data_IF_991767515630
#
_entry.id   IF_991767515630
#
_cell.length_a   1.000
_cell.length_b   1.000
_cell.length_c   1.000
_cell.angle_alpha   90.00
_cell.angle_beta   90.00
_cell.angle_gamma   90.00
#
_symmetry.space_group_name_H-M   'P 1'
#
loop_
_entity.id
_entity.type
_entity.pdbx_description
1 polymer ?
#
# COMPACT_ATOMS: atom_id res chain seq x y z
N UNK A 1 -0.85 -7.60 -6.21
CA UNK A 1 -1.15 -6.46 -6.03
C UNK A 1 -0.31 -5.41 -6.85
N UNK A 2 0.34 -5.49 -7.39
CA UNK A 2 1.66 -5.02 -7.85
C UNK A 2 1.72 -3.36 -8.76
N UNK A 3 0.03 -3.11 -8.81
CA UNK A 3 -0.42 -2.36 -9.80
C UNK A 3 -0.50 -0.58 -8.98
N UNK A 4 -0.34 -0.45 -7.41
CA UNK A 4 -0.43 0.50 -6.65
C UNK A 4 0.83 1.29 -6.54
N UNK A 5 2.02 0.42 -7.07
CA UNK A 5 3.07 1.62 -7.01
C UNK A 5 3.71 2.12 -8.39
N UNK A 6 3.08 2.22 -9.52
CA UNK A 6 3.65 2.91 -10.47
C UNK A 6 2.90 4.04 -10.60
N UNK A 7 3.01 4.82 -9.71
CA UNK A 7 2.87 6.56 -9.25
C UNK A 7 1.47 7.29 -9.52
N UNK A 8 0.41 6.04 -9.83
CA UNK A 8 -0.97 7.15 -9.62
C UNK A 8 -0.95 7.11 -7.97
N UNK A 9 -1.43 8.41 -7.96
CA UNK A 9 -1.66 8.48 -6.76
C UNK A 9 -3.30 7.97 -6.49
N UNK A 10 -3.58 7.41 -5.43
CA UNK A 10 -5.07 7.04 -5.40
C UNK A 10 -5.38 8.06 -5.13
N UNK A 11 -6.75 8.71 -5.88
CA UNK A 11 -7.62 9.47 -5.69
C UNK A 11 -8.93 9.75 -5.44
N UNK A 12 -9.34 8.10 -5.00
CA UNK A 12 -10.36 7.56 -4.87
C UNK A 12 -10.10 6.30 -3.83
N UNK A 13 -10.42 5.26 -2.61
CA UNK A 13 -10.59 4.52 -2.48
C UNK A 13 -10.82 3.06 -3.10
N UNK A 14 -10.27 1.70 -3.16
CA UNK A 14 -10.10 0.97 -4.02
C UNK A 14 -9.71 -0.04 -3.40
N UNK A 15 -11.58 -1.06 -3.23
CA UNK A 15 -11.46 -1.85 -1.84
C UNK A 15 -11.45 -3.50 -2.76
N UNK A 16 -10.17 -4.04 -2.47
CA UNK A 16 -9.57 -4.84 -3.30
C UNK A 16 -9.94 -6.17 -2.27
N UNK A 17 -10.98 -7.16 -3.00
CA UNK A 17 -11.41 -8.13 -2.35
C UNK A 17 -10.65 -9.52 -3.67
N UNK A 18 -9.43 -10.08 -2.83
CA UNK A 18 -8.48 -10.88 -2.78
C UNK A 18 -9.36 -12.28 -2.70
N UNK A 19 -9.21 -13.26 -3.61
CA UNK A 19 -10.17 -14.63 -3.09
C UNK A 19 -9.18 -15.64 -4.30
N UNK A 20 -9.32 -16.72 -3.56
CA UNK A 20 -8.72 -17.69 -3.94
C UNK A 20 -9.68 -18.45 -4.74
N UNK A 21 -9.32 -18.86 -6.12
CA UNK A 21 -9.50 -19.53 -7.00
C UNK A 21 -8.86 -20.64 -8.08
N UNK A 22 -9.20 -20.69 -8.89
CA UNK A 22 -8.21 -21.92 -9.85
C UNK A 22 -8.26 -20.85 -11.16
N UNK A 23 -9.09 -20.59 -11.28
CA UNK A 23 -9.06 -19.66 -12.62
C UNK A 23 -8.52 -17.87 -12.59
N UNK A 24 -7.64 -17.60 -12.73
CA UNK A 24 -7.05 -15.88 -12.60
C UNK A 24 -8.37 -15.30 -13.40
N UNK A 25 -8.78 -14.23 -12.63
CA UNK A 25 -9.60 -13.20 -13.04
C UNK A 25 -10.04 -12.07 -12.32
N UNK A 26 -10.38 -10.82 -12.61
CA UNK A 26 -11.17 -10.01 -12.01
C UNK A 26 -12.56 -9.57 -12.25
N UNK A 27 -12.89 -8.72 -11.64
CA UNK A 27 -14.35 -8.28 -11.35
C UNK A 27 -14.49 -7.20 -10.80
N UNK A 28 -15.49 -5.62 -11.65
CA UNK A 28 -16.02 -4.71 -10.85
C UNK A 28 -17.07 -4.65 -10.13
N UNK A 29 -17.46 -3.49 -9.21
CA UNK A 29 -18.47 -4.31 -8.92
C UNK A 29 -19.59 -3.09 -9.93
N UNK A 30 -19.34 -2.17 -11.01
CA UNK A 30 -19.51 -1.31 -11.63
C UNK A 30 -19.74 -2.03 -13.12
N UNK A 31 -19.35 -3.15 -13.19
CA UNK A 31 -19.17 -3.40 -14.43
C UNK A 31 -19.73 -5.65 -14.17
N UNK A 32 -20.41 -5.79 -13.73
CA UNK A 32 -21.24 -6.96 -13.60
C UNK A 32 -21.05 -7.84 -14.28
N UNK A 33 -20.94 -8.89 -14.18
CA UNK A 33 -20.92 -10.21 -15.07
C UNK A 33 -19.50 -9.94 -16.14
N UNK A 34 -18.93 -8.96 -15.99
CA UNK A 34 -17.41 -8.46 -17.00
C UNK A 34 -16.27 -9.06 -16.54
N UNK A 35 -15.29 -10.35 -16.75
CA UNK A 35 -13.98 -10.69 -16.44
C UNK A 35 -13.24 -10.20 -16.96
N UNK A 36 -12.67 -9.49 -16.16
CA UNK A 36 -10.74 -9.20 -16.99
C UNK A 36 -9.38 -10.28 -16.38
N UNK A 37 -9.33 -10.60 -17.56
CA UNK A 37 -8.31 -11.74 -17.45
C UNK A 37 -6.80 -10.97 -17.50
N UNK A 38 -6.88 -9.46 -18.48
CA UNK A 38 -5.87 -9.00 -18.58
C UNK A 38 -5.74 -7.72 -17.68
N UNK A 39 -4.26 -7.49 -16.64
CA UNK A 39 -4.46 -6.56 -15.50
C UNK A 39 -4.12 -5.45 -15.80
N UNK A 40 -3.14 -5.36 -17.39
CA UNK A 40 -3.29 -3.67 -17.84
C UNK A 40 -4.32 -3.30 -17.87
N UNK A 41 -5.55 -3.99 -18.79
CA UNK A 41 -6.78 -3.41 -18.83
C UNK A 41 -7.60 -3.16 -17.39
N UNK A 42 -7.52 -4.35 -16.00
CA UNK A 42 -8.09 -3.64 -14.62
C UNK A 42 -7.14 -2.57 -14.62
N UNK A 43 -6.43 -2.02 -14.60
CA UNK A 43 -5.28 -0.85 -14.37
C UNK A 43 -6.26 0.37 -14.79
N UNK A 44 -6.43 -0.18 -16.21
CA UNK A 44 -6.54 1.28 -17.00
C UNK A 44 -8.63 1.64 -17.11
N UNK A 45 -8.57 0.49 -16.16
CA UNK A 45 -10.49 0.70 -16.04
C UNK A 45 -10.11 1.34 -14.39
N UNK A 46 -9.53 1.09 -13.34
CA UNK A 46 -9.50 2.01 -12.03
C UNK A 46 -8.90 3.30 -12.73
N UNK A 47 -8.17 3.38 -13.53
CA UNK A 47 -7.80 4.84 -13.99
C UNK A 47 -9.28 5.58 -14.76
N UNK A 48 -9.68 5.09 -15.69
CA UNK A 48 -11.14 5.42 -16.18
C UNK A 48 -11.98 5.51 -15.28
N UNK A 49 -12.42 4.72 -14.76
CA UNK A 49 -13.36 4.91 -13.33
C UNK A 49 -12.76 6.23 -12.48
N UNK A 50 -11.98 5.85 -12.20
CA UNK A 50 -11.05 7.49 -11.16
C UNK A 50 -11.32 8.63 -11.87
N UNK A 51 -11.27 9.07 -12.92
CA UNK A 51 -11.42 10.71 -13.64
C UNK A 51 -12.57 10.45 -14.11
N UNK A 52 -13.39 9.64 -14.73
CA UNK A 52 -14.97 9.72 -14.72
C UNK A 52 -15.95 9.85 -13.18
N UNK A 53 -15.19 9.55 -12.16
CA UNK A 53 -16.06 10.35 -10.87
C UNK A 53 -15.45 11.54 -10.28
N UNK A 54 -14.11 11.67 -10.42
CA UNK A 54 -13.36 12.90 -9.97
C UNK A 54 -13.47 14.22 -10.87
N UNK A 55 -13.55 13.59 -12.08
CA UNK A 55 -13.36 14.86 -13.68
C UNK A 55 -12.26 14.96 -13.38
N UNK A 56 -12.05 16.05 -14.86
CA UNK A 56 -10.54 16.47 -15.33
C UNK A 56 -9.78 17.52 -13.71
N UNK A 57 -10.45 17.65 -12.77
CA UNK A 57 -10.29 18.72 -11.60
C UNK A 57 -9.26 17.91 -10.46
N UNK A 58 -8.75 16.60 -11.16
CA UNK A 58 -7.79 15.61 -9.74
C UNK A 58 -8.00 15.77 -8.63
N UNK A 59 -9.83 16.41 -8.19
CA UNK A 59 -10.40 16.11 -7.16
C UNK A 59 -10.15 14.78 -6.45
N UNK A 60 -10.53 14.41 -4.74
CA UNK A 60 -10.84 13.31 -4.54
C UNK A 60 -12.30 13.02 -4.76
N UNK A 61 -12.14 11.22 -4.22
CA UNK A 61 -14.03 11.06 -4.41
C UNK A 61 -14.20 10.06 -2.84
N UNK A 62 -14.87 9.98 -2.22
CA UNK A 62 -15.18 9.36 -1.30
C UNK A 62 -15.62 7.55 -1.52
N UNK A 63 -16.31 7.95 -2.70
CA UNK A 63 -16.92 6.75 -3.27
C UNK A 63 -15.97 6.01 -4.06
N UNK A 64 -16.13 4.55 -3.62
CA UNK A 64 -14.75 3.53 -3.33
C UNK A 64 -15.29 2.85 -4.65
N UNK A 65 -14.01 2.42 -5.39
CA UNK A 65 -13.98 1.44 -6.42
C UNK A 65 -14.06 -0.10 -6.03
N UNK A 66 -14.80 -0.61 -6.52
CA UNK A 66 -14.95 -2.21 -5.55
C UNK A 66 -14.39 -3.12 -6.47
N UNK A 67 -13.40 -3.83 -6.44
CA UNK A 67 -12.72 -4.43 -7.35
C UNK A 67 -12.09 -6.14 -6.49
N UNK A 68 -12.62 -7.32 -7.30
CA UNK A 68 -12.69 -8.58 -6.53
C UNK A 68 -11.50 -9.21 -7.64
N UNK A 69 -10.79 -9.89 -7.05
CA UNK A 69 -9.24 -10.23 -7.57
C UNK A 69 -9.72 -12.19 -7.21
N UNK A 70 -9.71 -13.09 -8.55
CA UNK A 70 -9.79 -14.22 -8.36
C UNK A 70 -8.28 -14.90 -8.64
N UNK A 71 -7.72 -15.66 -7.80
CA UNK A 71 -6.31 -16.12 -8.20
C UNK A 71 -5.78 -16.86 -7.38
N UNK A 72 -5.16 -17.91 -8.24
CA UNK A 72 -4.89 -19.45 -7.12
C UNK A 72 -3.50 -18.77 -6.70
N UNK A 73 -2.89 -17.69 -6.70
CA UNK A 73 -1.76 -17.10 -5.86
C UNK A 73 -1.91 -16.26 -4.75
N UNK A 74 -2.80 -16.16 -4.30
CA UNK A 74 -3.78 -15.39 -3.18
C UNK A 74 -4.67 -16.17 -2.07
N UNK A 75 -4.29 -15.44 -0.78
CA UNK A 75 -4.75 -15.71 -0.09
C UNK A 75 -6.28 -14.59 0.19
N UNK A 76 -7.22 -15.62 1.17
CA UNK A 76 -8.87 -14.69 0.91
C UNK A 76 -8.54 -13.36 2.11
N UNK A 77 -8.96 -12.06 1.39
CA UNK A 77 -8.31 -11.33 1.74
C UNK A 77 -9.25 -9.87 1.39
N UNK A 78 -9.38 -8.99 2.72
CA UNK A 78 -9.87 -7.53 1.68
C UNK A 78 -9.08 -6.65 2.21
N UNK A 79 -8.56 -6.06 1.26
CA UNK A 79 -7.55 -4.65 1.37
C UNK A 79 -8.27 -3.71 0.96
N UNK A 80 -7.93 -2.73 1.49
CA UNK A 80 -8.97 -0.82 1.04
C UNK A 80 -7.40 -0.12 0.97
N UNK A 81 -7.02 -0.02 -0.53
CA UNK A 81 -6.49 0.77 -0.40
C UNK A 81 -6.92 2.20 -0.78
N UNK A 82 -5.94 3.86 0.06
CA UNK A 82 -6.42 4.78 0.39
C UNK A 82 -5.88 5.96 -0.43
N UNK A 83 -5.94 7.54 -0.43
CA UNK A 83 -5.11 7.96 -1.21
C UNK A 83 -4.35 8.33 -0.50
N UNK A 84 -2.79 8.52 -0.55
CA UNK A 84 -1.63 8.87 0.15
C UNK A 84 -2.36 10.62 0.57
N UNK A 85 -1.28 10.80 1.80
CA UNK A 85 -1.36 12.46 2.31
C UNK A 85 -0.39 12.83 1.84
N UNK A 86 -1.04 14.15 0.91
CA UNK A 86 -0.45 15.56 0.57
C UNK A 86 -0.74 16.29 1.62
N UNK A 87 0.51 17.46 1.44
CA UNK A 87 0.54 18.28 2.30
C UNK A 87 0.45 19.86 1.19
N UNK A 88 0.51 19.49 0.21
CA UNK A 88 0.37 20.46 -0.76
C UNK A 88 -0.16 20.24 -2.01
N UNK A 89 -1.40 21.31 -2.29
CA UNK A 89 -2.12 20.92 -3.52
C UNK A 89 -1.69 20.93 -4.47
N UNK A 90 -1.78 20.01 -5.51
CA UNK A 90 -0.84 19.93 -7.04
C UNK A 90 -1.68 20.50 -7.93
N UNK A 91 -1.61 21.33 -8.75
CA UNK A 91 -2.44 21.38 -10.46
C UNK A 91 -3.80 22.08 -9.59
N UNK A 92 -4.99 21.54 -10.30
CA UNK A 92 -6.74 22.14 -9.51
C UNK A 92 -6.86 21.73 -8.56
N UNK A 93 -6.32 21.23 -7.50
CA UNK A 93 -6.69 20.16 -6.13
C UNK A 93 -6.82 21.82 -5.59
N UNK A 94 -8.27 21.31 -4.44
CA UNK A 94 -8.82 22.36 -3.56
C UNK A 94 -7.32 22.48 -2.55
N UNK A 95 -7.99 23.77 -1.86
CA UNK A 95 -6.61 24.46 -0.92
C UNK A 95 -6.87 23.23 -0.02
N UNK A 96 -8.35 22.35 0.51
CA UNK A 96 -8.03 22.19 1.90
C UNK A 96 -8.44 20.06 1.48
N UNK A 97 -7.80 19.70 0.50
CA UNK A 97 -7.50 18.44 -0.10
C UNK A 97 -6.84 17.65 1.35
N UNK A 98 -5.94 18.26 1.66
CA UNK A 98 -4.91 17.33 2.97
C UNK A 98 -6.38 16.72 3.63
N UNK A 99 -7.31 18.01 4.31
CA UNK A 99 -8.28 17.98 5.24
C UNK A 99 -9.37 16.68 4.89
N UNK A 100 -9.71 16.80 3.48
CA UNK A 100 -10.55 16.21 2.89
C UNK A 100 -10.17 14.50 2.86
N UNK A 101 -8.91 14.76 2.23
CA UNK A 101 -8.28 13.23 2.55
C UNK A 101 -8.44 12.89 4.12
N UNK A 102 -7.43 13.31 4.77
CA UNK A 102 -7.34 13.04 6.20
C UNK A 102 -8.76 12.34 6.94
N UNK A 103 -9.92 13.22 6.52
CA UNK A 103 -11.41 12.64 6.69
C UNK A 103 -12.10 11.27 6.07
N UNK A 104 -11.63 11.39 4.97
CA UNK A 104 -11.92 10.32 4.11
C UNK A 104 -11.13 8.77 4.72
N UNK A 105 -9.67 9.09 5.15
CA UNK A 105 -8.76 8.00 6.03
C UNK A 105 -9.93 8.01 7.10
N UNK A 106 -10.28 8.49 7.46
CA UNK A 106 -10.56 8.32 9.05
C UNK A 106 -12.07 7.36 9.14
N UNK A 107 -12.86 7.93 7.94
CA UNK A 107 -13.85 6.45 7.90
C UNK A 107 -13.73 4.92 7.69
N UNK A 108 -12.57 4.64 7.08
CA UNK A 108 -12.07 3.39 7.17
C UNK A 108 -11.57 3.01 8.47
N UNK A 109 -10.18 3.96 8.75
CA UNK A 109 -9.42 3.38 10.17
C UNK A 109 -9.48 3.27 10.99
N UNK A 110 -10.82 3.96 11.51
CA UNK A 110 -11.61 4.34 12.99
C UNK A 110 -12.50 3.16 13.13
N UNK A 111 -12.71 1.98 12.29
CA UNK A 111 -13.36 0.74 12.58
C UNK A 111 -12.56 -0.01 13.28
N UNK A 112 -13.07 -0.59 14.70
CA UNK A 112 -12.19 -1.40 15.10
C UNK A 112 -12.13 -2.91 14.95
N UNK A 113 -12.47 -3.58 13.56
CA UNK A 113 -12.11 -4.39 13.05
C UNK A 113 -11.02 -4.30 12.01
N UNK A 114 -11.11 -3.40 11.51
CA UNK A 114 -9.91 -3.01 10.64
C UNK A 114 -8.32 -2.94 10.87
N UNK A 115 -7.70 -3.74 10.09
CA UNK A 115 -6.28 -3.52 10.49
C UNK A 115 -5.30 -2.66 9.51
N UNK A 116 -4.59 -1.74 10.22
CA UNK A 116 -3.96 -0.75 10.04
C UNK A 116 -2.65 -1.06 9.40
N UNK A 117 -1.99 -1.13 7.69
CA UNK A 117 -1.32 -1.03 7.41
C UNK A 117 -0.32 0.39 7.54
N UNK A 118 0.44 0.71 8.63
CA UNK A 118 1.05 1.52 8.20
C UNK A 118 2.91 1.86 7.39
N UNK A 119 2.73 2.09 6.58
CA UNK A 119 3.71 2.19 5.45
C UNK A 119 4.55 3.20 5.71
N UNK A 120 5.41 3.08 5.95
CA UNK A 120 6.38 4.25 5.65
C UNK A 120 7.83 3.60 5.20
N UNK A 121 8.15 4.90 4.05
CA UNK A 121 9.88 4.28 3.64
C UNK A 121 10.75 4.44 4.81
N UNK A 122 11.56 3.98 4.76
CA UNK A 122 12.59 3.27 5.74
C UNK A 122 14.25 4.00 5.42
N UNK A 123 14.05 5.33 4.13
CA UNK A 123 14.82 6.25 4.12
C UNK A 123 15.08 7.83 4.45
N UNK A 124 13.15 7.25 5.97
CA UNK A 124 13.08 8.74 6.17
C UNK A 124 12.57 8.34 7.89
N UNK A 125 12.58 9.93 8.77
CA UNK A 125 12.87 9.42 9.90
C UNK A 125 10.99 9.00 10.13
N UNK A 126 11.26 8.19 11.13
CA UNK A 126 9.88 7.30 11.76
C UNK A 126 8.93 8.44 12.50
N UNK A 127 9.13 8.68 13.18
CA UNK A 127 8.93 10.31 13.83
C UNK A 127 8.43 10.73 13.03
N UNK A 128 8.45 11.05 12.06
CA UNK A 128 7.36 12.46 10.87
C UNK A 128 6.49 11.29 9.97
N UNK A 129 6.39 10.15 10.35
CA UNK A 129 5.43 9.14 9.69
C UNK A 129 3.97 9.56 9.57
N UNK A 130 3.90 10.25 8.58
CA UNK A 130 2.08 10.54 8.56
C UNK A 130 1.28 9.50 9.18
N UNK A 131 1.32 8.21 8.36
CA UNK A 131 0.91 7.02 8.48
C UNK A 131 0.70 6.53 9.77
N UNK A 132 1.67 6.67 10.51
CA UNK A 132 1.73 5.88 11.92
C UNK A 132 0.95 6.77 13.09
N UNK A 133 1.39 8.07 12.44
CA UNK A 133 0.48 9.54 13.68
C UNK A 133 -0.57 9.38 13.59
N UNK A 134 -1.14 9.23 12.70
CA UNK A 134 -2.67 8.81 12.11
C UNK A 134 -3.82 7.73 12.52
N UNK A 135 -2.78 6.49 12.83
CA UNK A 135 -2.74 5.36 13.00
C UNK A 135 -2.71 5.33 14.86
N UNK A 136 -1.91 6.15 14.69
CA UNK A 136 -1.95 6.25 16.82
C UNK A 136 -3.09 7.23 17.62
N UNK A 137 -3.94 8.02 16.36
CA UNK A 137 -4.92 8.55 16.58
C UNK A 137 -6.32 7.66 16.73
N UNK A 138 -6.46 6.68 16.17
CA UNK A 138 -7.40 5.73 16.53
C UNK A 138 -7.21 4.50 16.90
N UNK A 139 -5.74 4.11 17.47
CA UNK A 139 -5.00 3.02 18.05
C UNK A 139 -4.04 3.33 18.59
N UNK A 140 -4.43 4.36 19.70
CA UNK A 140 -3.12 4.68 20.87
C UNK A 140 -2.36 3.38 21.25
N UNK A 141 -2.90 2.37 21.33
CA UNK A 141 -2.36 0.86 21.98
C UNK A 141 -1.32 0.23 21.09
N UNK A 142 -1.75 0.89 19.66
CA UNK A 142 -1.06 -0.36 18.54
C UNK A 142 -1.04 -1.45 18.76
N UNK A 143 -3.02 -2.05 19.53
CA UNK A 143 -3.25 -3.38 18.77
C UNK A 143 -3.94 -3.66 17.59
N UNK A 144 -4.10 -3.11 16.53
CA UNK A 144 -4.44 -3.27 15.13
C UNK A 144 -3.81 -2.70 14.15
N UNK A 145 -2.59 -2.17 14.71
CA UNK A 145 -1.59 -1.85 13.90
C UNK A 145 -0.34 -2.22 13.24
N UNK A 146 -0.36 -2.25 12.11
CA UNK A 146 1.11 -3.48 11.44
C UNK A 146 1.59 -2.32 11.12
N UNK A 147 3.42 -2.36 11.54
CA UNK A 147 4.08 -1.16 10.89
C UNK A 147 4.80 -1.99 9.19
N UNK A 148 4.96 -1.05 8.02
CA UNK A 148 5.43 -1.77 7.27
C UNK A 148 6.85 -0.70 6.71
N UNK A 149 8.17 -1.18 6.71
CA UNK A 149 9.00 -0.36 6.37
C UNK A 149 9.20 -0.90 4.93
N UNK A 150 9.30 0.20 3.59
CA UNK A 150 9.60 0.07 3.04
C UNK A 150 11.15 0.81 2.35
N UNK A 151 11.52 0.53 1.15
CA UNK A 151 12.69 1.11 0.41
C UNK A 151 14.20 1.15 1.76
N UNK A 152 14.40 -0.15 2.30
CA UNK A 152 15.12 -0.57 3.03
C UNK A 152 16.32 -0.49 2.38
N UNK A 153 16.19 -0.93 0.86
CA UNK A 153 17.55 -0.76 -0.35
C UNK A 153 18.03 0.72 -0.41
N UNK A 154 17.51 1.76 -0.24
CA UNK A 154 17.98 3.16 -0.21
C UNK A 154 18.10 3.76 0.52
N UNK A 155 18.35 2.83 2.20
CA UNK A 155 18.71 3.65 3.37
C UNK A 155 20.15 3.98 3.20
N UNK A 156 21.15 5.39 3.65
CA UNK A 156 22.00 5.86 3.34
C UNK A 156 22.91 5.05 3.91
N UNK A 157 24.29 5.07 3.40
CA UNK A 157 25.40 3.62 3.87
C UNK A 157 26.18 4.31 5.19
N UNK A 158 26.29 3.05 5.97
CA UNK A 158 26.21 3.73 7.26
C UNK A 158 24.53 3.26 8.47
N UNK A 159 23.64 3.24 7.90
CA UNK A 159 22.72 3.13 8.68
C UNK A 159 21.90 2.31 8.52
N UNK A 160 20.77 1.82 9.54
CA UNK A 160 19.64 0.65 9.56
C UNK A 160 18.76 0.78 9.92
N UNK A 161 17.31 0.05 8.94
CA UNK A 161 16.00 0.09 9.91
C UNK A 161 15.89 -0.72 11.59
N UNK A 162 17.43 -1.50 11.94
CA UNK A 162 17.29 -2.71 12.65
C UNK A 162 16.55 -2.56 14.09
N UNK A 163 16.27 -1.32 14.96
CA UNK A 163 15.68 -1.15 15.66
C UNK A 163 14.18 -1.27 15.71
N UNK A 164 13.94 -0.59 14.47
CA UNK A 164 12.32 -0.93 13.93
C UNK A 164 11.71 -1.76 13.94
N UNK A 165 12.67 -2.67 12.94
CA UNK A 165 12.25 -3.98 12.63
C UNK A 165 12.44 -4.87 14.02
N UNK A 166 13.13 -4.62 15.09
CA UNK A 166 13.22 -5.30 16.05
C UNK A 166 11.75 -4.72 17.40
N UNK A 167 11.57 -3.78 16.69
CA UNK A 167 9.73 -3.48 17.63
C UNK A 167 10.52 -2.48 18.96
N UNK A 168 11.83 -1.97 18.51
CA UNK A 168 12.46 -1.28 20.03
C UNK A 168 12.24 0.05 19.92
N UNK A 169 12.12 0.87 18.73
CA UNK A 169 12.42 2.14 18.74
C UNK A 169 10.97 3.26 19.02
N UNK A 170 10.00 2.46 18.37
CA UNK A 170 8.22 2.40 18.26
C UNK A 170 7.70 1.40 18.58
N UNK A 171 7.20 0.91 19.64
CA UNK A 171 5.98 -0.38 19.30
C UNK A 171 5.01 -0.46 19.07
N UNK A 172 4.96 -1.07 18.33
CA UNK A 172 3.38 -2.03 17.78
C UNK A 172 3.00 -3.38 18.54
N UNK A 173 1.88 -3.55 18.41
CA UNK A 173 1.47 -5.02 19.57
C UNK A 173 2.13 -5.75 18.21
N UNK A 174 1.55 -6.01 16.90
CA UNK A 174 1.96 -6.83 15.57
C UNK A 174 3.16 -6.26 14.92
N UNK A 175 3.90 -5.70 15.80
CA UNK A 175 5.46 -5.49 15.42
C UNK A 175 5.25 -5.15 13.84
N UNK A 176 6.40 -5.48 13.45
CA UNK A 176 6.89 -4.18 11.80
C UNK A 176 7.40 -5.30 10.78
N UNK A 177 7.02 -5.16 9.72
CA UNK A 177 7.58 -6.03 8.54
C UNK A 177 8.37 -5.09 7.61
N UNK A 178 9.58 -5.47 7.07
CA UNK A 178 10.49 -4.88 6.28
C UNK A 178 10.17 -5.40 5.09
N UNK A 179 10.05 -4.60 3.39
CA UNK A 179 9.47 -4.81 2.23
C UNK A 179 10.66 -4.39 1.31
N UNK A 180 10.63 -4.96 0.27
CA UNK A 180 11.94 -4.34 -0.66
C UNK A 180 11.36 -4.68 -2.47
N UNK A 181 10.21 -3.47 -2.44
CA UNK A 181 9.32 -3.40 -3.58
C UNK A 181 10.75 -3.24 -5.25
N UNK A 182 9.95 -3.55 -5.93
CA UNK A 182 10.93 -3.14 -7.28
C UNK A 182 10.66 -1.35 -7.59
N UNK A 183 11.89 -1.42 -7.93
CA UNK A 183 11.90 0.44 -7.87
C UNK A 183 11.24 0.73 -9.79
N UNK A 184 11.84 1.44 -9.76
CA UNK A 184 11.05 2.57 -11.03
C UNK A 184 11.46 2.25 -12.49
N UNK A 185 12.86 1.85 -12.31
CA UNK A 185 13.26 0.88 -13.60
C UNK A 185 13.44 -0.73 -14.14
N UNK A 186 13.12 -1.24 -12.62
CA UNK A 186 12.06 -2.71 -12.68
C UNK A 186 10.53 -2.58 -13.45
N UNK A 187 9.97 -1.56 -12.88
CA UNK A 187 8.84 -1.69 -13.41
C UNK A 187 8.59 -1.20 -14.84
N UNK A 188 9.27 -0.30 -14.93
CA UNK A 188 9.19 -0.10 -16.50
C UNK A 188 9.67 -0.99 -17.66
N UNK A 189 11.11 -2.01 -16.93
CA UNK A 189 11.80 -2.96 -17.67
C UNK A 189 10.20 -4.54 -17.74
N UNK A 190 8.96 -3.65 -16.63
CA UNK A 190 8.51 -5.12 -16.61
C UNK A 190 8.73 -6.45 -15.82
N UNK A 191 9.76 -6.11 -14.94
CA UNK A 191 10.70 -7.34 -14.48
C UNK A 191 9.65 -8.06 -13.40
N UNK A 192 10.04 -9.40 -13.77
CA UNK A 192 8.73 -10.68 -13.16
C UNK A 192 8.80 -10.53 -11.59
N UNK A 193 7.06 -10.79 -10.99
CA UNK A 193 7.15 -10.50 -9.92
C UNK A 193 8.06 -12.05 -8.86
N UNK A 194 8.46 -12.74 -9.38
CA UNK A 194 9.13 -13.93 -9.02
C UNK A 194 10.54 -13.39 -8.93
N UNK A 195 11.01 -13.17 -9.63
CA UNK A 195 12.47 -12.19 -10.15
C UNK A 195 12.71 -11.06 -8.94
N UNK A 196 11.60 -10.22 -8.65
CA UNK A 196 11.16 -9.34 -7.69
C UNK A 196 11.64 -10.19 -6.18
N UNK A 197 10.63 -11.08 -6.21
CA UNK A 197 10.64 -12.04 -4.78
C UNK A 197 12.10 -12.41 -4.25
N UNK A 198 12.40 -13.18 -5.16
CA UNK A 198 13.92 -13.41 -5.28
C UNK A 198 14.74 -12.27 -4.84
N UNK A 199 14.96 -11.04 -5.72
CA UNK A 199 15.48 -10.23 -5.16
C UNK A 199 15.63 -9.76 -3.80
N UNK A 200 14.25 -9.48 -3.38
CA UNK A 200 14.10 -9.08 -2.00
C UNK A 200 14.44 -9.92 -1.01
N UNK A 201 14.27 -11.41 -1.10
CA UNK A 201 15.06 -12.09 -0.18
C UNK A 201 16.17 -12.41 -0.66
N UNK A 202 17.19 -12.42 -1.62
CA UNK A 202 18.70 -11.78 -1.50
C UNK A 202 18.94 -10.85 -0.85
N UNK A 203 17.99 -9.85 -0.81
CA UNK A 203 18.47 -8.66 -0.05
C UNK A 203 18.72 -8.95 1.59
N UNK A 204 17.11 -9.88 2.29
CA UNK A 204 17.46 -9.54 3.33
C UNK A 204 18.06 -10.75 4.23
N UNK A 205 18.65 -11.62 3.29
CA UNK A 205 19.60 -12.80 3.66
C UNK A 205 20.79 -12.60 3.40
N UNK A 206 21.23 -11.18 2.53
CA UNK A 206 22.64 -10.81 2.60
C UNK A 206 23.20 -9.76 3.17
N UNK A 207 22.21 -8.47 4.12
CA UNK A 207 22.19 -7.67 4.50
C UNK A 207 22.99 -7.81 5.96
N UNK A 208 23.74 -7.39 6.51
CA UNK A 208 24.57 -8.03 7.95
C UNK A 208 23.50 -7.20 8.92
N UNK A 209 22.45 -6.49 8.85
CA UNK A 209 21.58 -6.38 9.85
C UNK A 209 20.56 -6.26 9.91
N UNK A 210 20.03 -7.75 8.90
CA UNK A 210 18.98 -7.81 9.04
C UNK A 210 18.69 -9.41 8.67
N UNK A 211 20.23 -10.39 8.50
CA UNK A 211 19.95 -11.47 7.79
C UNK A 211 20.06 -12.30 9.69
N UNK A 212 19.52 -12.02 10.48
CA UNK A 212 19.37 -12.81 11.42
C UNK A 212 18.35 -11.97 12.25
N UNK A 213 16.89 -12.75 12.68
CA UNK A 213 15.85 -12.42 12.69
C UNK A 213 14.50 -11.57 12.56
N UNK A 214 14.83 -11.12 11.62
CA UNK A 214 13.43 -10.71 10.83
C UNK A 214 12.32 -11.88 10.29
N UNK A 215 11.15 -11.47 10.45
CA UNK A 215 10.84 -12.53 9.84
C UNK A 215 10.04 -11.94 8.34
N UNK A 216 10.24 -12.65 7.23
CA UNK A 216 10.24 -12.57 5.68
C UNK A 216 9.21 -13.13 5.98
N UNK A 217 8.10 -12.40 5.75
CA UNK A 217 6.59 -12.71 4.94
C UNK A 217 6.40 -12.98 3.40
N UNK A 218 6.31 -14.31 2.90
CA UNK A 218 6.07 -14.45 1.83
C UNK A 218 4.57 -15.53 1.60
#
# INVERSE_FOLDING_TARGET
MAWANQGMQALIPVINRVQFMVIEYAEFLHKKGFRFTDFDAVRKEIEDETDRVTGQNKGISPHPINLRVFSPNVLNLTLIDLPGLTKVPVGDQPPDIEQQIRDMLLTFISRETCLILAVTPANSDLATSDALKLAKEVDPQGLRTIGVLTKLDLMDEGTDAREILENRLFSLRRGYVGVVNRGQKDIVGKKDIRAALDAERKFFLSHPSYRQGIIILF
#
